data_IF_986382932829
#
_entry.id   IF_986382932829
#
_cell.length_a   1.000
_cell.length_b   1.000
_cell.length_c   1.000
_cell.angle_alpha   90.00
_cell.angle_beta   90.00
_cell.angle_gamma   90.00
#
_symmetry.space_group_name_H-M   'P 1'
#
loop_
_entity.id
_entity.type
_entity.pdbx_description
1 polymer ?
#
# COMPACT_ATOMS: atom_id res chain seq x y z
N UNK A 1 18.70 -5.09 -15.39
CA UNK A 1 17.82 -6.17 -15.67
C UNK A 1 16.61 -6.13 -14.72
N UNK A 2 15.29 -5.30 -14.99
CA UNK A 2 14.34 -5.82 -15.09
C UNK A 2 13.42 -4.63 -15.97
N UNK A 3 13.65 -5.64 -17.13
CA UNK A 3 13.05 -5.18 -18.39
C UNK A 3 12.57 -6.41 -19.11
N UNK A 4 12.01 -7.23 -18.62
CA UNK A 4 11.64 -8.35 -19.18
C UNK A 4 10.42 -8.93 -18.57
N UNK A 5 9.35 -7.99 -17.78
CA UNK A 5 8.30 -8.61 -18.00
C UNK A 5 7.34 -7.11 -18.54
N UNK A 6 7.06 -7.86 -19.94
CA UNK A 6 5.57 -6.64 -19.96
C UNK A 6 4.92 -6.38 -19.37
N UNK A 7 4.73 -6.56 -17.92
CA UNK A 7 3.63 -5.29 -17.03
C UNK A 7 3.05 -4.32 -18.13
N UNK A 8 2.39 -4.17 -19.02
CA UNK A 8 1.41 -2.86 -19.49
C UNK A 8 1.02 -2.45 -18.64
N UNK A 9 1.32 -1.97 -17.60
CA UNK A 9 0.71 -0.81 -16.10
C UNK A 9 0.40 0.40 -17.36
N UNK A 10 -0.33 0.66 -17.68
CA UNK A 10 -1.31 1.80 -18.33
C UNK A 10 -0.50 2.73 -17.35
N UNK A 11 -0.86 4.27 -17.89
CA UNK A 11 -0.62 6.02 -17.13
C UNK A 11 -1.42 5.97 -15.98
N UNK A 12 -2.61 5.04 -15.77
CA UNK A 12 -3.91 5.57 -15.01
C UNK A 12 -3.81 4.73 -13.83
N UNK A 13 -3.10 3.47 -14.23
CA UNK A 13 -2.73 2.17 -13.10
C UNK A 13 -1.77 3.12 -12.61
N UNK A 14 -0.51 3.53 -13.26
CA UNK A 14 0.77 4.14 -12.21
C UNK A 14 0.19 5.50 -11.96
N UNK A 15 -0.71 6.42 -11.88
CA UNK A 15 -1.03 7.55 -11.34
C UNK A 15 -2.05 7.02 -10.03
N UNK A 16 -2.93 5.73 -9.86
CA UNK A 16 -3.63 5.29 -8.74
C UNK A 16 -2.22 4.60 -7.88
N UNK A 17 -1.49 3.98 -7.98
CA UNK A 17 -0.34 3.40 -7.56
C UNK A 17 0.85 4.45 -6.65
N UNK A 18 0.59 5.51 -7.47
CA UNK A 18 1.73 6.53 -6.70
C UNK A 18 0.51 7.49 -5.81
N UNK A 19 -0.87 7.28 -6.31
CA UNK A 19 -1.77 8.66 -5.77
C UNK A 19 -1.75 7.54 -3.63
N UNK A 20 -2.16 6.06 -3.97
CA UNK A 20 -2.11 5.32 -3.10
C UNK A 20 -0.69 4.84 -1.75
N UNK A 21 0.33 4.69 -2.93
CA UNK A 21 1.87 5.27 -1.94
C UNK A 21 1.69 6.73 -1.52
N UNK A 22 1.48 7.68 -1.48
CA UNK A 22 1.58 8.64 -0.95
C UNK A 22 0.13 8.84 0.42
N UNK A 23 -0.78 8.40 -0.18
CA UNK A 23 -1.70 8.31 1.31
C UNK A 23 -1.50 7.25 2.10
N UNK A 24 -0.61 6.43 1.77
CA UNK A 24 -0.24 5.48 3.21
C UNK A 24 1.30 6.01 3.52
N UNK A 25 1.71 6.82 3.15
CA UNK A 25 3.30 7.40 3.14
C UNK A 25 3.96 6.21 3.23
N UNK A 26 4.22 5.54 2.26
CA UNK A 26 4.92 4.63 1.73
C UNK A 26 5.73 4.41 0.62
N UNK A 27 5.77 6.01 -0.19
CA UNK A 27 5.90 6.40 -1.88
C UNK A 27 7.97 6.20 -1.56
N UNK A 28 8.42 6.84 -0.85
CA UNK A 28 9.59 6.09 -0.42
C UNK A 28 10.10 4.75 -0.06
N UNK A 29 9.59 3.96 -0.32
CA UNK A 29 10.03 2.88 -0.12
C UNK A 29 10.05 2.05 -1.51
N UNK A 30 8.88 2.63 -2.68
CA UNK A 30 8.95 1.92 -4.52
C UNK A 30 10.32 1.47 -4.69
N UNK A 31 11.48 1.91 -4.43
CA UNK A 31 12.57 1.25 -4.61
C UNK A 31 12.95 0.04 -3.99
N UNK A 32 13.20 -0.24 -3.01
CA UNK A 32 13.04 -1.49 -1.77
C UNK A 32 12.57 -2.51 -1.75
N UNK A 33 13.14 -3.28 -1.73
CA UNK A 33 12.67 -5.19 -1.82
C UNK A 33 11.41 -5.52 -0.31
N UNK A 34 10.80 -6.35 -0.75
CA UNK A 34 10.56 -6.17 0.64
C UNK A 34 10.97 -7.02 1.68
N UNK A 35 11.98 -7.81 1.75
CA UNK A 35 12.91 -7.98 2.92
C UNK A 35 13.74 -6.74 3.17
N UNK A 36 13.84 -5.82 2.81
CA UNK A 36 14.19 -4.52 3.57
C UNK A 36 13.58 -3.14 4.18
N UNK A 37 12.49 -3.75 4.68
CA UNK A 37 11.30 -3.23 4.86
C UNK A 37 10.95 -3.56 6.37
N UNK A 38 10.16 -3.04 7.12
CA UNK A 38 10.01 -3.30 8.39
C UNK A 38 8.98 -4.39 8.57
N UNK A 39 8.55 -4.89 9.51
CA UNK A 39 7.41 -5.47 9.51
C UNK A 39 5.97 -4.36 9.09
N UNK A 40 6.21 -3.38 10.12
CA UNK A 40 4.96 -2.30 9.75
C UNK A 40 5.20 -1.94 7.91
N UNK A 41 6.07 -1.57 7.48
CA UNK A 41 6.18 -1.01 6.52
C UNK A 41 5.67 -2.39 5.46
N UNK A 42 6.01 -3.40 5.58
CA UNK A 42 5.56 -4.49 4.58
C UNK A 42 3.60 -4.85 5.02
N UNK A 43 3.59 -4.45 6.47
CA UNK A 43 1.72 -4.50 6.22
C UNK A 43 1.32 -3.57 5.65
N UNK A 44 1.61 -1.90 5.56
CA UNK A 44 1.64 -1.10 4.75
C UNK A 44 1.40 -1.37 3.36
N UNK A 45 2.85 -1.88 2.97
CA UNK A 45 2.34 -2.28 1.45
C UNK A 45 1.63 -3.21 1.50
N UNK A 46 1.40 -4.29 2.10
CA UNK A 46 0.42 -5.43 1.69
C UNK A 46 -1.07 -4.73 1.66
N UNK A 47 -1.59 -3.87 2.50
CA UNK A 47 -2.81 -3.07 2.30
C UNK A 47 -3.09 -2.10 1.58
N UNK A 48 -1.87 -1.58 0.85
CA UNK A 48 -2.21 -0.83 -0.36
C UNK A 48 -2.14 -1.65 -1.85
N UNK A 49 -1.79 -3.09 -1.59
CA UNK A 49 -2.06 -4.02 -2.45
C UNK A 49 -3.42 -4.52 -2.14
N UNK A 50 -3.97 -4.67 -0.97
CA UNK A 50 -5.22 -5.12 -1.49
C UNK A 50 -6.20 -3.62 -1.44
N UNK A 51 -6.11 -2.19 -1.39
CA UNK A 51 -7.12 -1.43 -1.08
C UNK A 51 -7.19 -0.91 -2.42
N UNK A 52 -5.92 -0.81 -3.82
CA UNK A 52 -5.85 -0.72 -5.13
C UNK A 52 -6.60 -1.27 -5.62
N UNK A 53 -7.37 -2.33 -5.53
CA UNK A 53 -7.98 -3.09 -6.43
C UNK A 53 -9.72 -2.79 -5.95
N UNK A 54 -9.63 -1.60 -5.33
CA UNK A 54 -11.13 -1.51 -4.97
C UNK A 54 -12.04 -2.27 -5.10
N UNK A 55 -11.99 -3.37 -3.84
CA UNK A 55 -12.54 -4.32 -3.27
C UNK A 55 -14.28 -3.95 -2.56
N UNK A 56 -15.25 -4.58 -3.31
CA UNK A 56 -16.52 -4.41 -2.35
C UNK A 56 -16.98 -4.35 -0.81
N UNK A 57 -15.46 -5.52 -0.47
CA UNK A 57 -15.55 -5.78 0.64
C UNK A 57 -14.10 -6.39 1.00
N UNK A 58 -13.55 -5.51 2.38
CA UNK A 58 -12.48 -5.54 2.60
C UNK A 58 -12.62 -6.20 3.93
N UNK A 59 -11.66 -7.44 4.18
CA UNK A 59 -11.57 -8.10 5.14
C UNK A 59 -9.86 -7.73 5.86
N UNK A 60 -10.29 -7.43 7.17
CA UNK A 60 -8.86 -6.87 8.00
C UNK A 60 -8.81 -7.98 8.64
N UNK A 61 -7.75 -8.37 8.67
CA UNK A 61 -7.35 -9.08 10.36
C UNK A 61 -6.38 -8.91 11.00
N UNK A 62 -6.40 -8.43 12.03
CA UNK A 62 -5.68 -7.37 12.69
C UNK A 62 -4.58 -6.48 11.98
N UNK A 63 -4.57 -5.54 11.29
CA UNK A 63 -4.13 -4.82 10.31
C UNK A 63 -3.24 -3.85 10.85
N UNK A 64 -3.69 -3.57 11.52
CA UNK A 64 -3.11 -2.17 12.45
C UNK A 64 -2.27 -2.59 13.95
N UNK A 65 -2.34 -3.68 14.25
CA UNK A 65 -1.66 -3.96 15.45
C UNK A 65 -0.10 -3.95 15.93
N UNK A 66 0.71 -3.50 14.63
CA UNK A 66 2.17 -2.79 15.16
C UNK A 66 2.04 -1.32 14.87
N UNK A 67 0.97 -0.40 15.24
CA UNK A 67 0.84 1.13 14.78
C UNK A 67 0.56 1.53 16.28
N UNK A 68 0.86 3.20 16.53
CA UNK A 68 0.64 3.53 17.49
C UNK A 68 -0.89 4.07 17.35
N UNK A 69 -1.75 4.23 18.07
CA UNK A 69 -3.46 4.74 17.76
C UNK A 69 -3.96 5.98 16.42
N UNK A 70 -2.68 6.80 16.98
CA UNK A 70 -3.06 8.33 15.29
C UNK A 70 -3.31 7.78 14.68
N UNK A 71 -1.71 6.92 14.31
CA UNK A 71 -1.10 6.19 13.02
C UNK A 71 -2.50 5.12 12.52
N UNK A 72 -3.34 4.23 13.77
CA UNK A 72 -4.31 3.63 13.35
C UNK A 72 -5.61 3.96 13.02
N UNK A 73 -5.80 5.34 13.44
CA UNK A 73 -6.50 6.27 12.77
C UNK A 73 -6.52 6.98 11.87
N UNK A 74 -5.29 7.46 11.31
CA UNK A 74 -5.01 7.76 9.80
C UNK A 74 -5.18 7.18 8.65
N UNK A 75 -5.08 5.24 8.84
CA UNK A 75 -4.96 4.60 7.98
C UNK A 75 -6.95 3.97 7.88
N UNK A 76 -7.23 4.07 8.57
CA UNK A 76 -9.00 3.99 8.67
C UNK A 76 -9.52 5.12 8.38
N UNK A 77 -9.12 6.16 7.87
CA UNK A 77 -9.73 7.44 7.22
C UNK A 77 -9.32 7.54 6.02
N UNK A 78 -8.30 6.54 5.99
CA UNK A 78 -7.41 6.78 4.27
C UNK A 78 -8.95 5.37 3.39
N UNK A 79 -9.16 4.22 4.54
CA UNK A 79 -9.81 3.50 3.45
C UNK A 79 -11.47 3.13 3.85
N UNK A 80 -11.81 4.34 4.94
CA UNK A 80 -13.34 4.31 5.20
C UNK A 80 -13.60 5.25 4.07
N UNK A 81 -13.09 5.99 3.23
CA UNK A 81 -13.62 6.64 1.80
C UNK A 81 -14.14 6.10 0.77
#
# INVERSE_FOLDING_TARGET
MIDSLSLRISDEELIKVMSIMKKLNIDGLAKKRMTELSGGQQQMVSLAQAIIKDPKVLLLDEPLNNFDIYRQFEILDIIKK
#
